data_IF_002765621635
#
_entry.id   IF_002765621635
#
_cell.length_a   1.000
_cell.length_b   1.000
_cell.length_c   1.000
_cell.angle_alpha   90.00
_cell.angle_beta   90.00
_cell.angle_gamma   90.00
#
_symmetry.space_group_name_H-M   'P 1'
#
loop_
_entity.id
_entity.type
_entity.pdbx_description
1 polymer ?
#
# COMPACT_ATOMS: atom_id res chain seq x y z
N UNK A 1 41.69 -36.08 28.28
CA UNK A 1 42.69 -34.38 28.96
C UNK A 1 41.25 -33.73 28.78
N UNK A 2 41.64 -32.92 29.97
CA UNK A 2 40.78 -31.67 30.32
C UNK A 2 41.11 -30.00 29.53
N UNK A 3 39.84 -29.21 29.20
CA UNK A 3 40.00 -28.12 29.57
C UNK A 3 38.36 -27.46 29.32
N UNK A 4 37.86 -27.64 30.28
CA UNK A 4 37.29 -26.26 31.14
C UNK A 4 37.04 -25.08 30.40
N UNK A 5 35.84 -24.68 30.56
CA UNK A 5 34.72 -23.42 30.12
C UNK A 5 35.40 -22.06 30.56
N UNK A 6 35.19 -20.84 30.11
CA UNK A 6 35.78 -19.78 30.92
C UNK A 6 33.98 -19.11 30.59
N UNK A 7 33.59 -18.72 31.49
CA UNK A 7 32.69 -17.54 31.15
C UNK A 7 32.84 -15.92 31.43
N UNK A 8 32.62 -14.97 30.74
CA UNK A 8 33.10 -13.90 31.04
C UNK A 8 31.96 -12.92 31.36
N UNK A 9 31.46 -12.90 32.35
CA UNK A 9 30.64 -11.96 33.30
C UNK A 9 31.41 -10.86 33.44
N UNK A 10 30.95 -9.59 32.95
CA UNK A 10 30.61 -7.75 32.96
C UNK A 10 29.71 -7.26 33.45
N UNK A 11 29.03 -6.95 34.25
CA UNK A 11 29.15 -6.35 35.65
C UNK A 11 28.82 -4.87 35.33
N UNK A 12 27.62 -4.45 35.64
CA UNK A 12 26.66 -3.30 35.70
C UNK A 12 27.63 -1.93 36.63
N UNK A 13 27.65 -0.54 35.11
CA UNK A 13 27.90 0.19 36.50
C UNK A 13 26.99 1.75 36.01
N UNK A 14 25.96 1.50 37.17
CA UNK A 14 24.95 2.54 36.96
C UNK A 14 25.66 3.82 37.46
N UNK A 15 25.18 4.90 36.60
CA UNK A 15 25.93 6.12 37.02
C UNK A 15 24.59 7.08 37.07
N UNK A 16 24.18 7.23 38.59
CA UNK A 16 22.85 8.36 39.00
C UNK A 16 23.83 9.51 38.83
N UNK A 17 23.47 10.21 37.72
CA UNK A 17 23.72 11.80 37.15
C UNK A 17 22.80 12.57 37.72
N UNK A 18 22.60 13.32 38.82
CA UNK A 18 22.50 14.39 40.52
C UNK A 18 21.27 15.24 39.20
N UNK A 19 20.06 15.16 39.76
CA UNK A 19 18.95 16.41 39.14
C UNK A 19 19.85 17.25 39.58
N UNK A 20 19.90 18.20 38.37
CA UNK A 20 19.94 20.06 38.89
C UNK A 20 18.84 20.32 37.93
N UNK A 21 17.76 20.77 38.62
CA UNK A 21 16.35 21.33 38.10
C UNK A 21 17.11 22.63 37.22
N UNK A 22 16.55 22.90 36.56
CA UNK A 22 16.33 24.35 35.81
C UNK A 22 15.90 25.38 36.31
N UNK A 23 16.50 26.39 36.52
CA UNK A 23 15.72 27.44 37.24
C UNK A 23 14.31 27.61 36.58
N UNK A 24 13.24 28.06 37.37
CA UNK A 24 11.94 28.39 37.16
C UNK A 24 12.07 30.03 36.22
N UNK A 25 12.09 30.07 35.19
CA UNK A 25 11.05 30.54 34.20
C UNK A 25 9.95 31.41 34.82
N UNK A 26 9.45 32.41 35.19
CA UNK A 26 8.65 33.02 34.44
C UNK A 26 7.76 33.64 33.50
N UNK A 27 6.86 32.73 33.01
CA UNK A 27 6.15 32.57 31.76
C UNK A 27 5.72 34.78 31.92
N UNK A 28 6.45 35.11 31.33
CA UNK A 28 5.51 36.27 30.55
C UNK A 28 4.27 36.07 29.77
N UNK A 29 3.12 36.82 29.67
CA UNK A 29 1.98 36.35 28.64
C UNK A 29 2.77 36.62 27.54
N UNK A 30 2.82 35.65 27.31
CA UNK A 30 2.97 35.60 25.39
C UNK A 30 2.00 36.58 24.65
N UNK A 31 2.47 37.93 23.95
CA UNK A 31 1.11 38.88 23.55
C UNK A 31 0.83 37.85 22.37
N UNK A 32 -0.04 36.99 21.82
CA UNK A 32 -0.18 36.90 20.62
C UNK A 32 -0.53 37.55 19.58
N UNK A 33 0.13 37.48 18.48
CA UNK A 33 -0.06 38.94 17.43
C UNK A 33 -0.85 38.10 17.10
N UNK A 34 -2.05 39.75 16.57
CA UNK A 34 -3.29 39.56 16.47
C UNK A 34 -3.52 38.98 15.36
N UNK A 35 -4.66 37.86 15.07
CA UNK A 35 -4.73 37.09 13.93
C UNK A 35 -4.37 37.69 12.60
N UNK A 36 -3.33 37.68 12.13
CA UNK A 36 -2.78 37.61 10.14
C UNK A 36 -4.40 37.48 9.75
N UNK A 37 -4.86 38.31 9.13
CA UNK A 37 -5.67 38.19 8.09
C UNK A 37 -5.52 37.19 7.34
N UNK A 38 -5.95 36.06 7.29
CA UNK A 38 -6.13 34.77 6.41
C UNK A 38 -6.39 35.43 4.98
N UNK A 39 -5.46 35.69 4.04
CA UNK A 39 -5.38 35.74 2.93
C UNK A 39 -6.67 35.06 1.83
N UNK A 40 -7.62 35.46 1.41
CA UNK A 40 -8.74 34.70 0.52
C UNK A 40 -7.66 33.48 -0.21
N UNK A 41 -7.89 32.79 -0.17
CA UNK A 41 -7.46 31.63 -0.94
C UNK A 41 -7.85 31.18 -2.52
N UNK A 42 -9.03 32.08 -2.05
CA UNK A 42 -9.77 32.56 -3.92
C UNK A 42 -8.65 33.33 -4.92
N UNK A 43 -7.53 33.92 -4.52
CA UNK A 43 -6.87 34.93 -5.04
C UNK A 43 -5.60 34.32 -5.97
N UNK A 44 -5.18 33.43 -4.99
CA UNK A 44 -3.74 32.73 -5.38
C UNK A 44 -3.98 31.43 -6.96
N UNK A 45 -5.49 31.52 -6.88
CA UNK A 45 -5.57 30.87 -8.02
C UNK A 45 -6.21 31.54 -8.92
N UNK A 46 -6.68 32.63 -8.65
CA UNK A 46 -6.69 33.56 -10.28
C UNK A 46 -5.15 33.87 -10.94
N UNK A 47 -4.29 33.74 -10.53
CA UNK A 47 -2.80 34.03 -11.11
C UNK A 47 -2.94 32.92 -12.10
N UNK A 48 -2.70 32.25 -12.19
CA UNK A 48 -2.95 30.94 -13.31
C UNK A 48 -3.74 31.03 -14.52
N UNK A 49 -2.79 31.78 -15.30
CA UNK A 49 -3.67 32.52 -17.15
C UNK A 49 -4.52 31.22 -17.36
N UNK A 50 -5.80 30.68 -17.27
CA UNK A 50 -6.65 30.11 -18.40
C UNK A 50 -6.65 28.74 -17.40
N UNK A 51 -6.63 28.23 -16.04
CA UNK A 51 -7.25 27.76 -15.77
C UNK A 51 -8.63 27.51 -14.45
N UNK A 52 -9.10 27.17 -15.74
CA UNK A 52 -10.69 26.83 -15.26
C UNK A 52 -11.04 25.74 -14.14
N UNK A 53 -10.33 26.11 -13.25
CA UNK A 53 -10.51 24.68 -11.93
C UNK A 53 -11.76 24.20 -11.83
N UNK A 54 -11.97 23.32 -12.10
CA UNK A 54 -13.25 22.73 -11.99
C UNK A 54 -13.83 22.77 -10.95
N UNK A 55 -14.76 21.55 -10.09
CA UNK A 55 -15.46 21.53 -8.76
C UNK A 55 -14.46 21.48 -7.88
N UNK A 56 -14.20 22.00 -6.88
CA UNK A 56 -13.59 22.21 -5.30
C UNK A 56 -12.72 20.46 -5.51
N UNK A 57 -13.91 19.39 -5.71
CA UNK A 57 -12.70 17.82 -5.44
C UNK A 57 -11.76 17.81 -6.16
N UNK A 58 -12.21 18.75 -7.58
CA UNK A 58 -10.90 17.83 -9.28
C UNK A 58 -9.71 19.06 -7.81
N UNK A 59 -9.97 19.72 -7.66
CA UNK A 59 -9.05 20.84 -7.18
C UNK A 59 -8.17 19.99 -6.20
N UNK A 60 -9.04 18.93 -5.15
CA UNK A 60 -8.54 18.44 -3.90
C UNK A 60 -7.98 17.03 -4.89
N UNK A 61 -8.48 16.68 -6.13
CA UNK A 61 -8.03 15.22 -6.40
C UNK A 61 -6.58 15.81 -6.72
N UNK A 62 -6.32 16.72 -7.85
CA UNK A 62 -5.27 17.29 -8.74
C UNK A 62 -4.45 17.58 -7.43
N UNK A 63 -4.31 18.42 -6.43
CA UNK A 63 -3.38 18.46 -5.37
C UNK A 63 -2.80 17.42 -4.67
N UNK A 64 -3.59 16.35 -4.59
CA UNK A 64 -3.55 15.01 -3.95
C UNK A 64 -2.62 14.00 -4.54
N UNK A 65 -3.12 14.26 -5.53
CA UNK A 65 -1.96 13.62 -7.14
C UNK A 65 -0.35 14.22 -7.04
N UNK A 66 -0.89 15.04 -6.93
CA UNK A 66 0.50 15.86 -7.24
C UNK A 66 1.35 15.87 -5.60
N UNK A 67 0.69 15.82 -4.77
CA UNK A 67 1.22 15.57 -3.16
C UNK A 67 2.04 13.66 -3.06
N UNK A 68 1.26 13.14 -3.79
CA UNK A 68 1.71 12.00 -3.73
C UNK A 68 2.59 11.82 -4.16
N UNK A 69 2.58 11.83 -5.78
CA UNK A 69 3.73 11.88 -6.86
C UNK A 69 5.28 12.65 -6.35
N UNK A 70 4.81 13.61 -5.72
CA UNK A 70 5.75 14.60 -4.91
C UNK A 70 6.78 13.78 -4.28
N UNK A 71 5.91 13.35 -3.40
CA UNK A 71 6.81 12.46 -2.07
C UNK A 71 7.20 11.27 -2.21
N UNK A 72 6.41 9.85 -3.27
CA UNK A 72 7.06 8.90 -3.00
C UNK A 72 8.11 9.08 -4.38
N UNK A 73 8.25 9.99 -5.60
CA UNK A 73 9.37 10.29 -5.79
C UNK A 73 10.56 10.79 -5.10
N UNK A 74 10.41 11.57 -4.03
CA UNK A 74 11.27 11.80 -2.85
C UNK A 74 11.62 10.98 -2.28
N UNK A 75 10.99 10.10 -1.77
CA UNK A 75 11.25 8.38 -1.19
C UNK A 75 12.25 8.07 -2.21
N UNK A 76 11.74 7.63 -3.29
CA UNK A 76 12.63 7.15 -4.20
C UNK A 76 14.22 7.06 -4.32
N UNK A 77 14.26 8.86 -4.72
CA UNK A 77 15.01 9.55 -4.61
C UNK A 77 16.05 9.30 -3.62
N UNK A 78 15.95 9.72 -2.09
CA UNK A 78 16.53 9.04 -0.65
C UNK A 78 17.15 7.57 -0.91
N UNK A 79 16.08 6.74 -1.08
CA UNK A 79 16.21 5.98 -1.36
C UNK A 79 17.38 5.34 -2.45
N UNK A 80 17.96 5.96 -3.86
CA UNK A 80 18.86 5.71 -4.52
C UNK A 80 19.84 6.41 -3.92
N UNK A 81 19.95 8.04 -3.58
CA UNK A 81 20.89 8.70 -3.48
C UNK A 81 22.18 8.31 -1.96
N UNK A 82 21.03 7.43 -1.56
CA UNK A 82 21.75 7.05 0.40
C UNK A 82 22.58 6.05 -0.18
N UNK A 83 24.26 6.01 0.32
CA UNK A 83 25.12 5.34 0.37
C UNK A 83 24.92 4.20 1.12
N UNK A 84 23.99 4.64 2.17
CA UNK A 84 23.43 3.60 3.36
C UNK A 84 22.00 3.30 3.04
N UNK A 85 21.89 2.18 2.34
CA UNK A 85 20.12 1.98 2.29
C UNK A 85 19.82 2.08 3.38
N UNK A 86 19.10 3.56 3.31
CA UNK A 86 17.85 3.97 3.86
C UNK A 86 16.26 2.75 3.80
N UNK A 87 16.48 1.57 4.69
CA UNK A 87 15.75 0.19 4.81
C UNK A 87 14.57 0.72 5.37
N UNK A 88 13.67 1.20 4.50
CA UNK A 88 11.88 1.39 5.05
C UNK A 88 11.16 -0.28 5.19
N UNK A 89 11.21 0.26 6.82
CA UNK A 89 10.92 -1.52 7.68
C UNK A 89 9.62 -1.53 7.74
N UNK A 90 8.68 -0.85 6.82
CA UNK A 90 7.53 -1.11 6.98
C UNK A 90 6.79 -0.31 7.07
N UNK A 91 6.98 0.87 8.04
CA UNK A 91 6.32 1.52 8.98
C UNK A 91 5.53 2.89 8.11
N UNK A 92 6.31 2.60 6.72
CA UNK A 92 5.75 3.20 5.84
C UNK A 92 4.35 2.26 4.90
N UNK A 93 3.31 2.91 4.96
CA UNK A 93 2.31 1.86 4.08
C UNK A 93 1.37 2.82 3.02
N UNK A 94 1.05 2.24 1.81
CA UNK A 94 0.40 3.00 1.24
C UNK A 94 -1.08 2.68 1.06
N UNK A 95 -2.02 3.26 1.41
CA UNK A 95 -3.32 3.04 1.70
C UNK A 95 -4.02 3.15 0.16
N UNK A 96 -4.57 1.94 -0.53
CA UNK A 96 -5.18 1.90 -1.48
C UNK A 96 -6.47 2.55 -1.77
N UNK A 97 -7.34 2.67 -2.83
CA UNK A 97 -8.87 2.83 -3.30
C UNK A 97 -9.65 1.50 -2.21
N UNK A 98 -8.95 0.30 -2.55
CA UNK A 98 -9.45 -0.86 -2.23
C UNK A 98 -9.55 -0.84 -0.54
N UNK A 99 -8.85 -0.12 -0.06
CA UNK A 99 -8.80 -0.26 1.64
C UNK A 99 -7.51 -1.22 2.08
N UNK A 100 -7.19 -1.61 1.08
CA UNK A 100 -5.81 -2.64 1.19
C UNK A 100 -4.48 -1.63 2.07
N UNK A 101 -3.71 -2.14 2.77
CA UNK A 101 -2.58 -0.99 3.33
C UNK A 101 -1.00 -1.99 2.84
N UNK A 102 -0.49 -1.67 2.04
CA UNK A 102 0.72 -2.30 1.07
C UNK A 102 2.01 -1.77 2.21
N UNK A 103 2.68 -2.68 3.07
CA UNK A 103 4.06 -2.15 3.51
C UNK A 103 4.69 -1.47 2.37
N UNK A 104 5.40 -0.44 3.03
CA UNK A 104 6.72 0.12 1.88
C UNK A 104 8.04 -0.20 2.51
N UNK A 105 8.74 -1.17 1.35
CA UNK A 105 10.52 -1.44 1.84
C UNK A 105 11.28 -0.41 0.57
N UNK A 106 10.40 -0.39 -0.59
CA UNK A 106 10.82 0.47 -1.41
C UNK A 106 10.04 0.77 -2.31
N UNK A 107 10.16 2.09 -3.08
CA UNK A 107 9.11 2.65 -4.23
C UNK A 107 10.76 2.81 -5.12
N UNK A 108 9.79 2.39 -6.92
CA UNK A 108 10.85 2.79 -7.61
C UNK A 108 9.44 3.23 -9.03
N UNK A 109 10.06 4.73 -9.71
CA UNK A 109 8.79 5.17 -10.33
C UNK A 109 8.90 4.05 -11.81
N UNK A 110 7.81 3.90 -12.19
CA UNK A 110 7.89 2.95 -13.59
C UNK A 110 8.03 4.07 -14.77
N UNK A 111 9.48 5.13 -14.83
CA UNK A 111 9.47 6.13 -15.73
C UNK A 111 8.45 5.20 -17.26
N UNK A 112 7.92 5.82 -17.80
CA UNK A 112 6.68 6.15 -19.31
C UNK A 112 8.11 6.83 -19.54
N UNK A 113 8.73 6.67 -20.97
CA UNK A 113 9.85 6.94 -21.35
C UNK A 113 9.50 7.98 -22.07
N UNK A 114 10.75 8.90 -22.19
CA UNK A 114 10.76 10.55 -22.69
C UNK A 114 10.50 10.18 -24.10
N UNK A 115 9.21 10.71 -24.25
CA UNK A 115 8.94 10.62 -25.80
C UNK A 115 9.75 11.68 -26.74
N UNK A 116 10.59 11.46 -27.17
CA UNK A 116 11.68 12.22 -28.35
C UNK A 116 10.26 12.81 -29.27
N UNK A 117 10.18 14.30 -29.12
CA UNK A 117 8.77 15.08 -29.63
C UNK A 117 9.37 16.49 -29.55
N UNK A 118 7.64 17.52 -29.96
CA UNK A 118 7.52 18.35 -29.79
C UNK A 118 7.62 18.88 -28.17
N UNK A 119 7.93 20.54 -28.15
CA UNK A 119 8.18 21.01 -26.73
C UNK A 119 6.53 19.81 -25.83
N UNK A 120 4.96 19.97 -26.50
CA UNK A 120 3.69 19.88 -26.21
C UNK A 120 4.36 18.15 -25.74
N UNK A 121 4.40 17.56 -26.68
CA UNK A 121 4.87 16.07 -26.39
C UNK A 121 5.41 15.81 -24.93
N UNK A 122 6.69 16.45 -24.54
CA UNK A 122 7.38 16.56 -23.61
C UNK A 122 7.01 16.71 -22.48
N UNK A 123 6.02 17.96 -22.72
CA UNK A 123 5.21 17.63 -21.31
C UNK A 123 4.10 17.35 -21.20
N UNK A 124 3.79 16.97 -21.94
CA UNK A 124 2.56 15.70 -21.74
C UNK A 124 3.64 14.14 -21.20
N UNK A 125 4.57 14.08 -21.92
CA UNK A 125 5.49 12.75 -21.38
C UNK A 125 5.45 12.84 -19.98
N UNK A 126 6.00 14.58 -19.47
CA UNK A 126 6.54 14.85 -18.01
C UNK A 126 5.37 14.69 -16.98
N UNK A 127 3.94 15.06 -17.63
CA UNK A 127 2.80 15.05 -17.06
C UNK A 127 2.60 13.46 -16.17
N UNK A 128 2.62 12.51 -17.83
CA UNK A 128 2.61 11.02 -17.31
C UNK A 128 3.47 10.40 -16.77
N UNK A 129 4.63 11.01 -16.08
CA UNK A 129 5.96 10.85 -16.36
C UNK A 129 5.45 10.28 -14.44
N UNK A 130 6.12 9.35 -13.82
CA UNK A 130 5.61 9.02 -12.44
C UNK A 130 4.58 9.07 -12.06
N UNK A 131 3.23 8.77 -12.70
CA UNK A 131 1.68 8.40 -12.63
C UNK A 131 1.72 6.69 -12.31
N UNK A 132 3.02 5.75 -12.51
CA UNK A 132 2.83 4.49 -11.90
C UNK A 132 4.09 4.21 -11.08
N UNK A 133 3.67 3.43 -10.19
CA UNK A 133 5.09 2.85 -8.98
C UNK A 133 5.02 1.68 -8.90
N UNK A 134 6.66 0.95 -8.83
CA UNK A 134 6.52 -0.28 -8.26
C UNK A 134 7.03 0.08 -7.02
N UNK A 135 6.31 -0.76 -6.11
CA UNK A 135 6.63 -0.92 -4.47
C UNK A 135 6.83 -2.15 -4.31
N UNK A 136 8.00 -2.20 -3.37
CA UNK A 136 8.30 -3.39 -2.42
C UNK A 136 7.87 -3.18 -1.42
N UNK A 137 6.86 -4.79 -0.92
CA UNK A 137 7.22 -5.01 0.39
C UNK A 137 8.33 -5.24 1.45
N UNK A 138 8.48 -5.35 3.15
CA UNK A 138 9.49 -6.04 3.18
C UNK A 138 9.40 -7.16 3.28
N UNK A 139 8.54 -7.89 2.87
CA UNK A 139 8.64 -9.45 2.44
C UNK A 139 9.10 -9.67 0.85
N UNK A 140 9.24 -8.71 0.18
CA UNK A 140 9.50 -8.92 -1.40
C UNK A 140 8.60 -9.16 -2.21
N UNK A 141 7.18 -9.21 -2.18
CA UNK A 141 6.39 -8.24 -2.57
C UNK A 141 6.32 -7.50 -3.33
N UNK A 142 5.87 -7.80 -4.81
CA UNK A 142 6.34 -6.29 -5.87
C UNK A 142 4.84 -5.53 -5.85
N UNK A 143 4.43 -4.65 -5.77
CA UNK A 143 2.56 -4.16 -6.40
C UNK A 143 3.40 -3.01 -7.31
N UNK A 144 2.35 -3.14 -8.35
CA UNK A 144 2.45 -1.95 -9.79
C UNK A 144 1.12 -1.45 -9.43
N UNK A 145 1.88 0.09 -9.12
CA UNK A 145 -0.20 0.80 -8.83
C UNK A 145 0.26 2.30 -9.26
N UNK A 146 -0.63 2.57 -10.53
CA UNK A 146 -1.17 3.71 -10.70
C UNK A 146 -1.27 4.76 -9.62
N UNK A 147 -0.83 5.92 -9.53
CA UNK A 147 -1.10 7.01 -8.25
C UNK A 147 -2.48 7.41 -7.95
N UNK A 148 -3.53 7.31 -8.70
CA UNK A 148 -4.83 6.92 -9.18
C UNK A 148 -5.58 6.47 -8.09
N UNK A 149 -4.73 4.95 -8.12
CA UNK A 149 -5.17 4.04 -6.76
C UNK A 149 -4.65 4.40 -5.49
N UNK A 150 -4.06 5.28 -5.23
CA UNK A 150 -3.38 5.09 -4.08
C UNK A 150 -4.00 6.54 -3.11
N UNK A 151 -4.42 6.18 -2.06
CA UNK A 151 -5.17 7.35 -1.93
C UNK A 151 -4.83 8.01 -0.69
N UNK A 152 -4.26 7.27 0.33
CA UNK A 152 -3.13 8.36 1.08
C UNK A 152 -1.59 7.61 1.37
N UNK A 153 -0.82 7.90 1.96
CA UNK A 153 0.36 7.33 2.78
C UNK A 153 -0.28 7.58 4.55
N UNK A 154 0.27 6.03 5.31
CA UNK A 154 0.27 5.70 6.98
C UNK A 154 1.36 5.47 7.47
N UNK A 155 1.82 6.17 8.36
CA UNK A 155 2.45 5.94 8.99
C UNK A 155 2.23 5.36 10.88
N UNK A 156 2.89 4.06 10.23
CA UNK A 156 2.43 2.81 11.53
C UNK A 156 3.35 3.53 12.50
N UNK A 157 3.00 3.80 13.86
CA UNK A 157 4.02 3.82 14.77
C UNK A 157 4.14 2.13 14.96
N UNK A 158 5.42 2.06 15.58
CA UNK A 158 6.19 1.09 16.56
C UNK A 158 5.20 0.01 17.22
N UNK A 159 4.36 1.02 17.91
CA UNK A 159 3.19 0.14 18.66
C UNK A 159 2.51 -0.50 18.20
N UNK A 160 2.43 -0.21 17.14
CA UNK A 160 0.74 -0.39 16.17
C UNK A 160 1.39 -1.77 14.79
N UNK A 161 2.98 -1.50 15.03
CA UNK A 161 3.46 -2.37 13.85
C UNK A 161 3.29 -3.73 14.77
N UNK A 162 4.08 -3.44 16.17
CA UNK A 162 3.86 -4.76 17.44
C UNK A 162 2.67 -5.77 17.63
N UNK A 163 1.48 -4.57 17.19
CA UNK A 163 0.21 -5.16 17.40
C UNK A 163 -0.17 -5.60 16.12
N UNK A 164 -0.14 -4.99 15.50
CA UNK A 164 -0.08 -6.51 13.64
C UNK A 164 0.59 -7.49 13.69
N UNK A 165 1.33 -7.34 14.04
CA UNK A 165 2.59 -8.57 14.14
C UNK A 165 1.91 -10.02 15.05
N UNK A 166 1.74 -9.34 16.41
CA UNK A 166 0.67 -10.10 17.38
C UNK A 166 -0.63 -10.77 16.90
N UNK A 167 -1.30 -10.32 16.19
CA UNK A 167 -2.09 -10.50 15.80
C UNK A 167 -2.26 -11.67 14.95
N UNK A 168 -1.28 -10.93 13.34
CA UNK A 168 -1.18 -12.07 12.45
C UNK A 168 -0.48 -13.58 13.19
N UNK A 169 0.01 -13.21 14.41
CA UNK A 169 1.32 -14.32 14.77
C UNK A 169 -0.04 -15.27 15.51
N UNK A 170 -1.08 -14.62 16.35
CA UNK A 170 -2.45 -15.38 17.31
C UNK A 170 -3.26 -16.15 15.84
N UNK A 171 -3.39 -15.66 14.59
CA UNK A 171 -4.27 -16.16 13.73
C UNK A 171 -4.03 -16.89 12.59
N UNK A 172 -2.21 -18.21 13.04
CA UNK A 172 -2.03 -18.91 12.55
C UNK A 172 -2.66 -20.36 13.04
N UNK A 173 -3.36 -20.21 14.39
CA UNK A 173 -4.10 -21.34 14.60
C UNK A 173 -5.75 -21.23 14.61
N UNK A 174 -6.34 -20.53 13.81
CA UNK A 174 -7.39 -20.47 13.06
C UNK A 174 -7.59 -19.83 11.34
N UNK A 175 -7.85 -21.44 11.14
CA UNK A 175 -7.88 -21.53 9.71
C UNK A 175 -8.96 -20.59 8.55
N UNK A 176 -8.78 -19.36 8.95
CA UNK A 176 -9.77 -18.23 8.23
C UNK A 176 -8.62 -16.75 7.99
N UNK A 177 -8.03 -16.26 6.88
CA UNK A 177 -7.62 -14.62 7.06
C UNK A 177 -8.37 -13.73 7.22
N UNK A 178 -7.68 -13.08 8.31
CA UNK A 178 -9.02 -11.59 8.24
C UNK A 178 -8.96 -11.01 6.83
N UNK A 179 -10.23 -10.69 7.14
CA UNK A 179 -11.13 -9.97 6.12
C UNK A 179 -12.06 -11.26 5.04
N UNK A 180 -11.91 -12.63 4.76
CA UNK A 180 -12.44 -13.37 4.35
C UNK A 180 -13.89 -13.99 5.74
N UNK A 181 -13.30 -13.68 7.02
CA UNK A 181 -13.95 -14.13 8.04
C UNK A 181 -15.37 -13.12 7.37
N UNK A 182 -14.96 -11.87 7.56
CA UNK A 182 -15.52 -10.65 7.47
C UNK A 182 -16.75 -11.17 6.14
N UNK A 183 -16.56 -11.12 5.05
CA UNK A 183 -16.98 -11.40 3.77
C UNK A 183 -17.98 -12.55 3.80
N UNK A 184 -17.63 -14.35 4.65
CA UNK A 184 -18.33 -15.12 4.93
C UNK A 184 -19.28 -14.80 5.80
N UNK A 185 -18.72 -14.17 6.92
CA UNK A 185 -20.33 -13.44 7.66
C UNK A 185 -21.09 -13.11 7.50
N UNK A 186 -21.06 -12.05 6.51
CA UNK A 186 -22.11 -11.11 5.56
C UNK A 186 -22.72 -11.92 4.33
N UNK A 187 -22.09 -13.36 4.10
CA UNK A 187 -22.49 -14.00 3.35
C UNK A 187 -23.77 -14.91 4.12
N UNK A 188 -23.53 -15.27 5.19
CA UNK A 188 -24.24 -16.67 6.15
C UNK A 188 -25.12 -15.94 6.58
N UNK A 189 -25.02 -14.26 7.15
CA UNK A 189 -26.10 -13.34 7.44
C UNK A 189 -27.33 -13.21 6.66
N UNK A 190 -26.94 -13.13 5.29
CA UNK A 190 -27.80 -12.62 4.41
C UNK A 190 -28.40 -14.06 3.88
N UNK A 191 -27.48 -15.57 4.16
CA UNK A 191 -28.61 -16.62 3.91
C UNK A 191 -29.11 -17.00 5.00
N UNK A 192 -29.00 -16.72 5.80
CA UNK A 192 -29.83 -17.31 7.48
C UNK A 192 -30.98 -16.12 7.60
N UNK A 193 -30.91 -15.12 6.66
CA UNK A 193 -32.02 -14.26 6.61
C UNK A 193 -33.15 -14.35 5.40
N UNK A 194 -32.70 -15.13 4.27
CA UNK A 194 -33.16 -15.43 3.16
C UNK A 194 -34.49 -16.63 3.72
N UNK A 195 -33.47 -17.57 4.87
CA UNK A 195 -33.86 -18.81 4.75
C UNK A 195 -35.20 -18.78 6.10
N UNK A 196 -34.62 -17.70 7.05
CA UNK A 196 -35.32 -16.99 7.83
C UNK A 196 -36.64 -16.47 7.41
N UNK A 197 -36.75 -15.34 6.43
CA UNK A 197 -38.14 -15.26 5.59
C UNK A 197 -38.93 -16.00 5.05
N UNK A 198 -37.98 -17.09 3.99
CA UNK A 198 -38.64 -17.93 3.78
C UNK A 198 -39.47 -19.10 4.45
N UNK A 199 -38.82 -19.21 5.75
CA UNK A 199 -39.71 -20.12 6.06
C UNK A 199 -41.07 -19.94 7.04
N UNK A 200 -40.85 -18.15 7.19
CA UNK A 200 -42.11 -17.61 7.63
C UNK A 200 -43.24 -17.26 6.73
N UNK A 201 -43.01 -17.52 5.31
CA UNK A 201 -44.07 -17.85 4.41
C UNK A 201 -44.50 -18.82 4.20
N UNK A 202 -43.91 -20.05 4.74
CA UNK A 202 -44.69 -21.23 4.35
C UNK A 202 -45.59 -22.05 5.87
N UNK A 203 -46.41 -21.36 6.41
CA UNK A 203 -46.77 -22.37 7.90
C UNK A 203 -48.00 -23.55 7.21
N UNK A 204 -47.87 -23.72 6.41
CA UNK A 204 -49.47 -24.59 5.70
C UNK A 204 -48.90 -25.38 4.34
N UNK A 205 -47.97 -26.32 4.49
CA UNK A 205 -48.23 -27.56 3.34
C UNK A 205 -46.83 -28.59 3.81
N UNK A 206 -46.91 -28.82 4.86
CA UNK A 206 -45.57 -30.10 4.97
C UNK A 206 -46.97 -31.26 6.20
N UNK A 207 -47.73 -31.91 5.10
CA UNK A 207 -48.58 -32.99 5.47
C UNK A 207 -49.45 -33.93 4.76
N UNK A 208 -48.09 -34.17 2.85
CA UNK A 208 -48.61 -35.04 2.22
C UNK A 208 -47.04 -35.15 1.23
N UNK A 209 -47.51 -36.61 1.17
CA UNK A 209 -46.08 -36.85 -0.01
C UNK A 209 -44.50 -37.27 0.25
N UNK A 210 -44.81 -38.47 1.30
CA UNK A 210 -43.63 -39.50 1.25
C UNK A 210 -43.91 -40.26 0.25
N UNK A 211 -43.17 -40.23 -0.90
CA UNK A 211 -43.10 -41.40 -2.16
C UNK A 211 -41.83 -41.60 -3.29
N UNK A 212 -41.03 -41.92 -3.55
CA UNK A 212 -40.63 -42.36 -4.57
C UNK A 212 -40.19 -41.17 -5.81
N UNK A 213 -39.32 -40.94 -5.84
CA UNK A 213 -38.20 -40.78 -7.50
C UNK A 213 -36.59 -41.16 -7.03
N UNK A 214 -36.56 -42.36 -6.67
CA UNK A 214 -34.79 -42.88 -7.16
C UNK A 214 -34.36 -42.74 -8.32
N UNK A 215 -33.69 -41.95 -9.12
CA UNK A 215 -33.14 -41.84 -10.73
C UNK A 215 -32.19 -41.53 -10.66
N UNK A 216 -31.08 -42.23 -10.85
CA UNK A 216 -29.97 -42.00 -11.62
C UNK A 216 -29.11 -40.83 -12.26
N UNK A 217 -28.50 -40.30 -11.99
CA UNK A 217 -27.57 -38.66 -12.88
C UNK A 217 -26.08 -39.71 -13.00
N UNK A 218 -25.51 -40.05 -14.14
CA UNK A 218 -24.08 -40.53 -14.89
C UNK A 218 -23.53 -39.80 -13.90
N UNK A 219 -22.27 -39.50 -13.77
CA UNK A 219 -20.59 -38.44 -13.40
C UNK A 219 -20.81 -38.26 -14.71
N UNK A 220 -20.57 -36.62 -15.06
CA UNK A 220 -20.16 -36.32 -16.27
C UNK A 220 -18.68 -36.17 -16.30
N UNK A 221 -17.51 -36.91 -17.33
CA UNK A 221 -16.64 -36.97 -17.34
C UNK A 221 -15.13 -35.44 -17.07
N UNK A 222 -14.54 -35.35 -17.04
CA UNK A 222 -13.62 -34.89 -16.88
C UNK A 222 -13.14 -34.15 -17.71
N UNK A 223 -12.84 -33.05 -18.28
CA UNK A 223 -12.39 -32.46 -19.50
C UNK A 223 -10.47 -32.61 -19.76
N UNK A 224 -10.25 -32.74 -20.57
CA UNK A 224 -8.88 -32.94 -21.08
C UNK A 224 -7.69 -32.31 -20.63
N UNK A 225 -6.01 -32.11 -20.54
CA UNK A 225 -5.77 -31.55 -20.27
C UNK A 225 -4.79 -30.85 -21.44
N UNK A 226 -5.07 -29.82 -21.50
CA UNK A 226 -4.58 -28.74 -22.54
C UNK A 226 -2.75 -28.71 -23.07
N UNK A 227 -2.54 -29.04 -24.15
CA UNK A 227 -0.85 -29.42 -24.65
C UNK A 227 -0.01 -27.90 -24.00
N UNK A 228 1.22 -28.23 -24.25
CA UNK A 228 2.34 -26.92 -23.90
C UNK A 228 2.70 -26.68 -25.31
N UNK A 229 2.72 -24.94 -25.19
CA UNK A 229 2.96 -24.36 -26.10
C UNK A 229 4.46 -24.65 -26.55
N UNK A 230 5.08 -25.31 -27.32
CA UNK A 230 6.41 -25.60 -27.65
C UNK A 230 6.67 -23.98 -28.47
N UNK A 231 8.17 -23.31 -27.96
CA UNK A 231 9.23 -23.33 -28.68
C UNK A 231 8.69 -22.11 -29.79
N UNK A 232 9.66 -20.75 -29.35
CA UNK A 232 10.29 -19.73 -30.48
C UNK A 232 11.69 -19.32 -29.60
N UNK A 233 12.34 -20.42 -30.27
CA UNK A 233 14.01 -20.24 -30.23
C UNK A 233 14.26 -18.85 -31.84
N UNK A 234 14.95 -17.79 -30.76
CA UNK A 234 15.38 -17.24 -31.29
C UNK A 234 17.13 -16.44 -30.77
N UNK A 235 17.95 -17.23 -31.35
CA UNK A 235 19.23 -17.10 -31.08
C UNK A 235 19.87 -15.95 -32.35
N UNK A 236 21.25 -15.52 -32.26
CA UNK A 236 21.36 -14.30 -31.67
C UNK A 236 22.49 -13.43 -32.51
N UNK A 237 23.06 -12.71 -31.95
CA UNK A 237 24.17 -11.63 -32.64
C UNK A 237 24.12 -10.40 -33.36
N UNK A 238 24.60 -9.89 -33.11
CA UNK A 238 24.82 -7.87 -33.39
C UNK A 238 26.01 -7.29 -32.65
N UNK A 239 26.70 -7.53 -32.41
CA UNK A 239 28.13 -6.65 -32.69
C UNK A 239 28.11 -5.29 -34.26
N UNK A 240 28.09 -4.92 -34.00
CA UNK A 240 29.84 -3.64 -34.21
C UNK A 240 29.66 -2.57 -33.59
N UNK A 241 30.65 -1.63 -33.34
CA UNK A 241 31.59 -1.43 -33.95
C UNK A 241 32.30 -0.07 -32.98
N UNK A 242 33.41 -0.75 -32.71
CA UNK A 242 34.41 0.44 -32.46
C UNK A 242 34.54 1.13 -33.67
N UNK A 243 34.41 2.98 -32.95
CA UNK A 243 35.05 3.97 -33.62
C UNK A 243 36.03 5.06 -32.82
N UNK A 244 37.19 4.53 -32.82
CA UNK A 244 38.56 5.96 -32.78
C UNK A 244 38.02 6.83 -33.85
N UNK A 245 38.32 8.33 -32.98
CA UNK A 245 38.46 9.06 -33.78
C UNK A 245 39.08 10.16 -32.50
N UNK A 246 40.28 10.13 -32.11
CA UNK A 246 41.30 11.13 -32.34
C UNK A 246 41.44 12.62 -31.37
#
# INVERSE_FOLDING_TARGET
>A
MRRTSSSSSASTRAKASARRSPPVQSSRPRRVPAATPSLPTDELLQLLPGARFGSPDQLRSLFWTNFLREMLTSISATLTASSVPVQLDGRIALLTNHGERIPVAEVHPLFACSVPGSNVDRDLSAAVQCSIFRVVTPQGDAFTLPISEIRGVHALTEELQKQIEAEMNMDSTSEAPFGFAAYTQTAQQQQAAVQAANSVANPALESESRADENHHREPASPPAPSKPNRSRKKKPAGKPRSRRRN
#
